data_IF_808576765079
#
_entry.id   IF_808576765079
#
_cell.length_a   1.000
_cell.length_b   1.000
_cell.length_c   1.000
_cell.angle_alpha   90.00
_cell.angle_beta   90.00
_cell.angle_gamma   90.00
#
_symmetry.space_group_name_H-M   'P 1'
#
loop_
_entity.id
_entity.type
_entity.pdbx_description
1 polymer ?
#
# COMPACT_ATOMS: atom_id res chain seq x y z
N UNK A 1 36.89 14.41 -6.86
CA UNK A 1 36.77 13.12 -6.34
C UNK A 1 35.62 12.90 -5.11
N UNK A 2 34.36 11.99 -5.58
CA UNK A 2 33.28 11.41 -4.52
C UNK A 2 34.64 10.13 -4.03
N UNK A 3 34.54 9.94 -2.93
CA UNK A 3 35.57 8.85 -2.13
C UNK A 3 33.85 8.18 -1.99
N UNK A 4 33.98 7.00 -2.56
CA UNK A 4 32.82 5.86 -2.35
C UNK A 4 32.99 5.34 -0.96
N UNK A 5 31.98 5.48 -0.29
CA UNK A 5 32.23 4.95 0.94
C UNK A 5 32.17 3.47 1.15
N UNK A 6 33.08 3.44 1.06
CA UNK A 6 33.42 1.31 1.32
C UNK A 6 32.57 1.10 1.88
N UNK A 7 31.50 -0.04 1.36
CA UNK A 7 30.57 -0.90 2.16
C UNK A 7 30.31 -0.49 3.26
N UNK A 8 30.11 -0.92 4.11
CA UNK A 8 31.11 -1.25 5.65
C UNK A 8 30.46 -2.68 5.60
N UNK A 9 31.36 -3.45 5.74
CA UNK A 9 31.82 -4.92 5.47
C UNK A 9 31.49 -5.56 7.13
N UNK A 10 30.07 -6.24 6.95
CA UNK A 10 29.59 -6.33 8.56
C UNK A 10 30.59 -7.79 8.83
N UNK A 11 31.33 -7.90 10.11
CA UNK A 11 32.02 -8.98 10.42
C UNK A 11 31.55 -10.36 10.42
N UNK A 12 32.42 -11.52 10.21
CA UNK A 12 31.65 -12.51 10.08
C UNK A 12 30.79 -13.13 11.44
N UNK A 13 31.02 -12.82 12.37
CA UNK A 13 30.02 -13.73 13.45
C UNK A 13 28.86 -12.77 13.52
N UNK A 14 28.99 -11.30 13.18
CA UNK A 14 27.21 -11.11 12.81
C UNK A 14 26.74 -11.68 11.82
N UNK A 15 27.39 -12.25 10.80
CA UNK A 15 26.47 -12.57 9.32
C UNK A 15 26.05 -13.91 10.06
N UNK A 16 26.42 -14.78 10.58
CA UNK A 16 26.26 -16.19 11.23
C UNK A 16 25.14 -16.28 12.18
N UNK A 17 25.50 -14.94 13.38
CA UNK A 17 24.17 -14.89 14.30
C UNK A 17 22.95 -14.20 13.50
N UNK A 18 23.37 -13.66 12.38
CA UNK A 18 22.07 -13.08 11.85
C UNK A 18 21.17 -14.09 11.12
N UNK A 19 22.42 -15.19 10.15
CA UNK A 19 21.78 -16.30 9.55
C UNK A 19 21.40 -17.30 10.85
N UNK A 20 21.39 -17.02 12.01
CA UNK A 20 20.78 -18.10 12.59
C UNK A 20 19.72 -17.36 13.68
N UNK A 21 19.55 -16.50 13.45
CA UNK A 21 17.97 -15.67 14.01
C UNK A 21 17.48 -15.69 12.55
N UNK A 22 17.47 -15.93 11.55
CA UNK A 22 16.43 -16.04 10.26
C UNK A 22 16.44 -14.94 9.60
N UNK A 23 17.48 -14.12 9.80
CA UNK A 23 17.63 -12.62 9.08
C UNK A 23 18.91 -12.68 7.88
N UNK A 24 17.74 -12.21 6.40
CA UNK A 24 18.42 -11.82 5.01
C UNK A 24 19.41 -11.09 5.92
N UNK A 25 20.74 -11.37 4.75
CA UNK A 25 21.82 -10.37 5.00
C UNK A 25 20.99 -8.87 4.47
N UNK A 26 20.61 -8.93 3.37
CA UNK A 26 20.15 -7.49 2.91
C UNK A 26 19.41 -6.88 4.16
N UNK A 27 18.18 -7.49 5.32
CA UNK A 27 17.75 -6.84 6.40
C UNK A 27 18.59 -5.89 7.02
N UNK A 28 19.70 -6.50 7.37
CA UNK A 28 20.68 -6.63 8.24
C UNK A 28 21.39 -5.25 7.41
N UNK A 29 21.95 -5.51 6.13
CA UNK A 29 22.64 -4.16 6.19
C UNK A 29 21.53 -2.79 5.47
N UNK A 30 20.38 -2.94 5.46
CA UNK A 30 19.23 -2.07 5.08
C UNK A 30 19.03 -0.79 6.21
N UNK A 31 19.04 -2.22 8.04
CA UNK A 31 19.12 -1.18 9.01
C UNK A 31 20.28 -0.61 9.07
N UNK A 32 21.72 -1.41 8.86
CA UNK A 32 23.13 0.21 9.15
C UNK A 32 22.81 1.13 8.25
N UNK A 33 22.48 1.01 7.21
CA UNK A 33 21.98 2.13 6.24
C UNK A 33 21.02 2.97 7.00
N UNK A 34 19.99 2.66 7.74
CA UNK A 34 19.31 3.76 8.54
C UNK A 34 20.03 3.52 9.91
N UNK A 35 20.89 3.56 10.30
CA UNK A 35 21.97 4.18 11.63
C UNK A 35 21.74 2.96 12.70
N UNK A 36 20.88 2.11 12.39
CA UNK A 36 20.98 0.90 13.71
C UNK A 36 22.39 0.63 13.78
N UNK A 37 21.97 -0.07 15.29
CA UNK A 37 23.41 -0.69 15.67
C UNK A 37 23.58 -2.05 15.02
N UNK A 38 24.59 -2.08 15.01
CA UNK A 38 25.32 -4.07 14.66
C UNK A 38 24.21 -5.07 15.48
N UNK A 39 24.59 -4.84 16.63
CA UNK A 39 23.54 -5.68 17.37
C UNK A 39 22.18 -5.83 17.53
N UNK A 40 21.39 -4.81 16.92
CA UNK A 40 20.05 -4.48 16.95
C UNK A 40 19.67 -5.21 15.82
N UNK A 41 20.50 -4.50 14.92
CA UNK A 41 20.25 -4.97 13.58
C UNK A 41 20.13 -6.35 13.22
N UNK A 42 20.83 -7.36 13.67
CA UNK A 42 21.33 -8.99 13.84
C UNK A 42 20.28 -9.40 15.00
N UNK A 43 19.98 -8.19 15.75
CA UNK A 43 19.00 -9.40 16.48
C UNK A 43 17.31 -9.33 17.08
N UNK A 44 16.35 -7.86 16.11
CA UNK A 44 15.50 -8.05 15.59
C UNK A 44 15.40 -8.67 14.86
N UNK A 45 13.98 -8.98 15.01
CA UNK A 45 13.12 -10.44 13.84
C UNK A 45 12.53 -9.35 12.75
N UNK A 46 12.14 -9.07 11.88
CA UNK A 46 11.29 -8.62 10.75
C UNK A 46 9.66 -8.88 11.55
N UNK A 47 9.30 -7.07 11.52
CA UNK A 47 7.78 -7.28 11.96
C UNK A 47 7.12 -8.58 10.59
N UNK A 48 6.16 -9.33 11.32
CA UNK A 48 5.56 -10.00 10.06
C UNK A 48 4.96 -9.06 9.17
N UNK A 49 5.12 -9.61 7.89
CA UNK A 49 4.02 -8.68 6.66
C UNK A 49 2.50 -8.64 6.85
N UNK A 50 2.15 -8.45 8.17
CA UNK A 50 0.24 -8.15 8.13
C UNK A 50 0.47 -7.31 6.16
N UNK A 51 -0.20 -7.68 5.23
CA UNK A 51 -0.22 -7.12 3.96
C UNK A 51 -0.71 -6.32 4.18
N UNK A 52 -0.52 -4.99 3.91
CA UNK A 52 -1.20 -4.01 4.02
C UNK A 52 -2.65 -3.96 3.31
N UNK A 53 -3.22 -4.90 2.44
CA UNK A 53 -4.02 -5.65 2.38
C UNK A 53 -5.39 -6.10 3.30
N UNK A 54 -4.30 -7.14 4.47
CA UNK A 54 -5.34 -7.33 5.75
C UNK A 54 -6.04 -6.44 6.22
N UNK A 55 -4.60 -5.83 6.52
CA UNK A 55 -4.96 -4.25 7.88
C UNK A 55 -6.57 -3.46 6.84
N UNK A 56 -6.42 -3.65 5.70
CA UNK A 56 -7.60 -2.55 4.63
C UNK A 56 -8.70 -3.74 4.79
N UNK A 57 -8.72 -5.17 4.88
CA UNK A 57 -10.33 -5.89 5.05
C UNK A 57 -11.28 -5.88 6.37
N UNK A 58 -10.30 -5.61 7.42
CA UNK A 58 -10.23 -5.47 8.66
C UNK A 58 -11.46 -4.06 8.88
N UNK A 59 -10.70 -2.99 8.22
CA UNK A 59 -11.64 -1.89 8.00
C UNK A 59 -12.97 -1.51 7.42
N UNK A 60 -13.12 -2.94 6.56
CA UNK A 60 -14.23 -2.25 5.68
C UNK A 60 -14.46 -1.93 4.28
N UNK A 61 -12.81 -1.50 4.14
CA UNK A 61 -12.15 -0.88 2.54
C UNK A 61 -12.85 -1.89 1.28
N UNK A 62 -12.50 -2.81 1.42
CA UNK A 62 -12.21 -3.96 0.69
C UNK A 62 -13.37 -5.23 1.32
N UNK A 63 -14.45 -5.17 0.22
CA UNK A 63 -14.98 -6.51 -0.33
C UNK A 63 -14.32 -7.52 -0.43
N UNK A 64 -13.98 -8.37 0.38
CA UNK A 64 -13.30 -9.69 0.08
C UNK A 64 -14.12 -10.47 -0.46
N UNK A 65 -13.32 -10.76 -1.77
CA UNK A 65 -14.24 -11.83 -2.94
C UNK A 65 -14.51 -10.86 -3.89
N UNK A 66 -14.20 -9.49 -4.17
CA UNK A 66 -14.34 -8.98 -5.79
C UNK A 66 -13.30 -8.98 -6.23
N UNK A 67 -13.31 -9.82 -7.89
CA UNK A 67 -11.58 -9.93 -8.23
C UNK A 67 -12.16 -7.83 -8.86
N UNK A 68 -10.80 -7.84 -8.80
CA UNK A 68 -10.25 -6.24 -9.34
C UNK A 68 -10.09 -6.52 -10.54
N UNK A 69 -11.25 -5.50 -10.92
CA UNK A 69 -11.69 -4.86 -12.53
C UNK A 69 -10.38 -4.47 -13.07
N UNK A 70 -10.37 -3.56 -14.64
CA UNK A 70 -9.54 -2.76 -14.85
C UNK A 70 -9.98 -1.45 -14.51
N UNK A 71 -8.69 -0.67 -13.87
CA UNK A 71 -9.25 0.54 -14.25
C UNK A 71 -9.60 1.66 -15.16
N UNK A 72 -10.92 2.10 -15.28
CA UNK A 72 -11.32 3.31 -16.07
C UNK A 72 -10.85 4.44 -15.92
N UNK A 73 -10.17 5.35 -17.41
CA UNK A 73 -10.23 6.65 -17.56
C UNK A 73 -11.45 7.47 -18.07
N UNK A 74 -11.61 8.10 -17.40
CA UNK A 74 -13.17 8.78 -18.65
C UNK A 74 -13.19 10.26 -18.47
N UNK A 75 -13.00 11.25 -19.47
CA UNK A 75 -13.39 12.68 -19.23
C UNK A 75 -14.94 12.74 -18.45
N UNK A 76 -14.46 13.64 -18.00
CA UNK A 76 -16.68 14.47 -17.89
C UNK A 76 -16.43 15.67 -18.34
N UNK A 77 -17.58 16.11 -18.59
CA UNK A 77 -17.45 17.43 -19.04
C UNK A 77 -17.62 18.65 -17.78
N UNK A 78 -17.01 20.05 -18.33
CA UNK A 78 -16.74 20.97 -17.54
C UNK A 78 -18.03 21.09 -16.67
N UNK A 79 -19.15 21.37 -16.91
CA UNK A 79 -20.20 21.64 -16.07
C UNK A 79 -21.10 20.16 -15.18
N UNK A 80 -20.90 19.38 -15.58
CA UNK A 80 -20.73 18.26 -14.64
C UNK A 80 -19.91 17.91 -13.53
N UNK A 81 -18.59 18.14 -13.93
CA UNK A 81 -17.64 18.40 -12.80
C UNK A 81 -18.02 18.98 -12.12
N UNK A 82 -18.46 20.45 -12.19
CA UNK A 82 -19.08 21.85 -11.55
C UNK A 82 -20.11 20.87 -10.32
N UNK A 83 -21.05 20.47 -10.92
CA UNK A 83 -22.28 19.27 -10.10
C UNK A 83 -21.21 18.61 -9.33
N UNK A 84 -20.88 18.21 -10.00
CA UNK A 84 -20.15 16.88 -9.08
C UNK A 84 -19.31 17.29 -7.79
N UNK A 85 -18.35 18.33 -7.75
CA UNK A 85 -17.75 18.73 -6.88
C UNK A 85 -18.36 19.08 -5.82
N UNK A 86 -19.75 19.58 -6.40
CA UNK A 86 -20.68 20.48 -5.34
C UNK A 86 -21.67 19.30 -4.76
N UNK A 87 -22.04 18.21 -5.50
CA UNK A 87 -22.11 17.05 -4.37
C UNK A 87 -21.47 16.52 -3.72
N UNK A 88 -19.73 16.15 -4.09
CA UNK A 88 -19.19 15.99 -3.09
C UNK A 88 -19.11 16.50 -1.91
N UNK A 89 -19.09 17.94 -2.00
CA UNK A 89 -19.26 18.84 -0.61
C UNK A 89 -20.45 18.42 0.29
N UNK A 90 -21.53 18.70 -0.39
CA UNK A 90 -22.59 18.65 0.93
C UNK A 90 -22.50 17.29 1.32
N UNK A 91 -22.41 15.85 0.65
CA UNK A 91 -22.25 14.42 1.24
C UNK A 91 -21.22 14.17 1.79
N UNK A 92 -19.96 14.64 1.47
CA UNK A 92 -18.77 14.50 2.65
C UNK A 92 -17.78 12.83 2.02
N UNK A 93 -18.52 12.98 0.92
CA UNK A 93 -18.15 11.22 0.22
C UNK A 93 -16.88 11.28 -0.37
N UNK A 94 -16.17 10.17 -0.60
CA UNK A 94 -15.14 10.39 -1.68
C UNK A 94 -15.42 10.73 -2.99
N UNK A 95 -14.66 11.14 -4.11
CA UNK A 95 -14.74 10.94 -5.53
C UNK A 95 -14.83 9.57 -6.28
N UNK A 96 -14.17 8.68 -5.56
CA UNK A 96 -14.21 7.43 -5.67
C UNK A 96 -15.48 6.43 -5.58
N UNK A 97 -15.89 6.74 -4.12
CA UNK A 97 -16.88 6.31 -3.47
C UNK A 97 -18.41 6.60 -4.12
N UNK A 98 -18.25 7.86 -4.23
CA UNK A 98 -19.65 8.62 -5.33
C UNK A 98 -19.51 8.07 -6.72
N UNK A 99 -18.92 7.89 -7.47
CA UNK A 99 -18.71 7.16 -8.87
C UNK A 99 -18.86 5.95 -9.10
N UNK A 100 -18.62 4.93 -7.96
CA UNK A 100 -19.06 3.31 -7.56
C UNK A 100 -20.27 3.48 -7.78
N UNK A 101 -20.63 4.08 -6.69
CA UNK A 101 -22.32 3.74 -5.94
C UNK A 101 -23.35 4.59 -7.39
N UNK A 102 -23.16 5.74 -7.95
CA UNK A 102 -23.79 6.08 -9.41
C UNK A 102 -23.40 5.11 -10.38
N UNK A 103 -22.56 4.18 -10.59
CA UNK A 103 -22.47 3.53 -11.68
C UNK A 103 -23.13 2.27 -11.17
N UNK A 104 -22.99 1.59 -10.16
CA UNK A 104 -23.72 0.94 -9.54
C UNK A 104 -25.27 0.63 -9.72
N UNK A 105 -25.72 1.71 -9.18
CA UNK A 105 -26.90 2.14 -9.33
C UNK A 105 -27.87 2.49 -10.42
N UNK A 106 -27.06 3.10 -11.60
CA UNK A 106 -27.34 3.12 -13.30
C UNK A 106 -27.37 1.19 -13.94
N UNK A 107 -26.58 0.70 -13.25
CA UNK A 107 -25.97 -0.45 -13.83
C UNK A 107 -27.63 -1.56 -13.10
N UNK A 108 -27.49 -1.45 -12.24
CA UNK A 108 -28.72 -2.31 -11.33
C UNK A 108 -30.25 -1.87 -12.12
N UNK A 109 -30.55 -0.47 -12.43
CA UNK A 109 -31.67 -0.32 -13.06
C UNK A 109 -31.70 -0.56 -14.58
N UNK A 110 -30.70 -0.81 -15.33
CA UNK A 110 -30.38 -1.59 -16.55
C UNK A 110 -30.62 -2.56 -16.38
N UNK A 111 -30.39 -3.59 -15.59
CA UNK A 111 -30.81 -5.14 -15.07
C UNK A 111 -31.85 -5.36 -14.86
N UNK A 112 -32.94 -4.37 -14.76
CA UNK A 112 -34.49 -4.62 -14.40
C UNK A 112 -35.12 -4.22 -15.53
N UNK A 113 -34.55 -3.45 -16.43
CA UNK A 113 -35.20 -2.99 -17.47
C UNK A 113 -34.92 -4.10 -18.56
N UNK A 114 -34.05 -4.66 -18.86
CA UNK A 114 -33.76 -5.63 -19.67
C UNK A 114 -34.29 -7.05 -19.19
#
# INVERSE_FOLDING_TARGET
MSVRKRGNVLPNEYKEKALSNGLALTTVYARLKRGWNIDEAVSIQPTEKTSTHELKRDKGWLVANRAKGSSITFAIYQDLEDLFNKALQESGVTKSQFVADAVEQYLLKWQSNN
#
